data_IF_275412327607
#
_entry.id   IF_275412327607
#
_cell.length_a   1.000
_cell.length_b   1.000
_cell.length_c   1.000
_cell.angle_alpha   90.00
_cell.angle_beta   90.00
_cell.angle_gamma   90.00
#
_symmetry.space_group_name_H-M   'P 1'
#
loop_
_entity.id
_entity.type
_entity.pdbx_description
1 polymer ?
#
# COMPACT_ATOMS: atom_id res chain seq x y z
N UNK A 1 17.67 -36.20 -15.44
CA UNK A 1 17.09 -36.93 -15.88
C UNK A 1 16.01 -37.26 -15.00
N UNK A 2 14.69 -37.36 -15.80
CA UNK A 2 13.34 -37.58 -15.85
C UNK A 2 12.46 -37.04 -16.29
N UNK A 3 12.37 -37.16 -18.11
CA UNK A 3 11.13 -36.92 -18.91
C UNK A 3 9.87 -37.40 -18.40
N UNK A 4 8.74 -36.34 -19.34
CA UNK A 4 7.15 -37.00 -19.37
C UNK A 4 6.67 -36.62 -18.27
N UNK A 5 5.32 -36.37 -18.97
CA UNK A 5 4.44 -36.56 -20.48
C UNK A 5 3.58 -35.46 -20.38
N UNK A 6 2.98 -34.73 -21.83
CA UNK A 6 2.75 -33.98 -22.34
C UNK A 6 0.97 -34.53 -22.41
N UNK A 7 0.14 -34.03 -21.97
CA UNK A 7 -1.41 -35.35 -22.58
C UNK A 7 -2.44 -33.86 -22.85
N UNK A 8 -2.16 -33.61 -24.02
CA UNK A 8 -3.32 -32.71 -24.80
C UNK A 8 -4.06 -34.01 -24.58
N UNK A 9 -5.74 -32.89 -24.80
CA UNK A 9 -6.91 -33.63 -25.01
C UNK A 9 -7.89 -32.83 -26.05
N UNK A 10 -7.97 -33.57 -27.73
CA UNK A 10 -9.18 -32.09 -28.02
C UNK A 10 -10.53 -33.18 -27.82
N UNK A 11 -11.56 -32.23 -28.10
CA UNK A 11 -12.61 -32.86 -28.61
C UNK A 11 -13.58 -31.71 -28.56
N UNK A 12 -13.89 -31.13 -29.59
CA UNK A 12 -15.03 -30.97 -31.01
C UNK A 12 -16.39 -30.58 -29.99
N UNK A 13 -16.87 -29.47 -30.94
CA UNK A 13 -17.89 -29.36 -31.22
C UNK A 13 -19.18 -29.94 -31.00
N UNK A 14 -20.19 -29.25 -30.73
CA UNK A 14 -21.57 -29.60 -31.32
C UNK A 14 -22.48 -27.98 -31.55
N UNK A 15 -22.90 -27.64 -32.55
CA UNK A 15 -23.65 -26.47 -32.78
C UNK A 15 -24.89 -26.90 -32.66
N UNK A 16 -26.04 -25.85 -32.05
CA UNK A 16 -27.47 -26.25 -32.18
C UNK A 16 -27.81 -24.57 -31.74
N UNK A 17 -28.57 -24.51 -32.84
CA UNK A 17 -29.49 -23.73 -33.08
C UNK A 17 -31.00 -24.06 -32.51
N UNK A 18 -31.95 -22.84 -31.63
CA UNK A 18 -32.99 -22.40 -31.88
C UNK A 18 -33.69 -21.99 -30.85
N UNK A 19 -34.37 -20.67 -30.93
CA UNK A 19 -35.51 -20.26 -31.10
C UNK A 19 -35.81 -19.39 -29.58
N UNK A 20 -36.14 -17.85 -29.60
CA UNK A 20 -36.79 -16.90 -29.38
C UNK A 20 -37.88 -17.83 -27.87
N UNK A 21 -38.10 -16.93 -26.57
CA UNK A 21 -39.15 -16.54 -26.23
C UNK A 21 -38.94 -15.53 -25.18
N UNK A 22 -40.03 -14.91 -25.52
CA UNK A 22 -39.70 -13.45 -24.39
C UNK A 22 -40.47 -14.38 -23.57
N UNK A 23 -40.10 -13.18 -21.66
CA UNK A 23 -40.67 -13.10 -20.57
C UNK A 23 -39.86 -12.38 -19.65
N UNK A 24 -40.23 -11.19 -19.53
CA UNK A 24 -40.52 -10.34 -18.15
C UNK A 24 -39.73 -10.82 -16.94
N UNK A 25 -39.24 -9.70 -16.74
CA UNK A 25 -39.29 -8.49 -15.24
C UNK A 25 -38.59 -9.47 -14.15
N UNK A 26 -37.50 -9.57 -13.18
CA UNK A 26 -37.19 -9.36 -12.40
C UNK A 26 -35.88 -8.43 -11.93
N UNK A 27 -36.10 -7.50 -11.38
CA UNK A 27 -34.94 -6.17 -11.18
C UNK A 27 -34.23 -6.97 -9.96
N UNK A 28 -33.04 -7.20 -10.51
CA UNK A 28 -31.99 -7.18 -9.72
C UNK A 28 -31.15 -5.94 -9.67
N UNK A 29 -30.97 -5.29 -8.71
CA UNK A 29 -30.45 -4.24 -8.07
C UNK A 29 -28.74 -4.48 -8.29
N UNK A 30 -28.41 -4.04 -9.91
CA UNK A 30 -27.03 -4.07 -10.49
C UNK A 30 -26.91 -2.66 -9.91
N UNK A 31 -25.97 -2.43 -8.85
CA UNK A 31 -25.25 -1.29 -8.45
C UNK A 31 -24.29 -1.14 -9.56
N UNK A 32 -24.77 -0.83 -10.41
CA UNK A 32 -23.55 -0.28 -11.68
C UNK A 32 -22.84 0.70 -11.05
N UNK A 33 -21.36 0.66 -10.42
CA UNK A 33 -20.69 1.40 -9.86
C UNK A 33 -20.28 1.56 -11.61
N UNK A 34 -20.04 3.04 -11.62
CA UNK A 34 -20.04 3.78 -12.80
C UNK A 34 -18.53 4.09 -12.64
N UNK A 35 -17.73 3.02 -13.30
CA UNK A 35 -16.48 3.23 -13.49
C UNK A 35 -16.52 4.05 -14.84
N UNK A 36 -16.46 5.64 -14.63
CA UNK A 36 -16.35 6.38 -15.33
C UNK A 36 -15.12 6.55 -15.91
N UNK A 37 -14.07 6.07 -16.39
CA UNK A 37 -13.02 6.27 -17.28
C UNK A 37 -13.40 7.46 -18.19
N UNK A 38 -12.66 9.15 -17.37
CA UNK A 38 -12.93 10.14 -18.88
C UNK A 38 -13.35 11.40 -17.97
N UNK A 39 -12.17 11.75 -17.60
CA UNK A 39 -12.57 13.63 -17.52
C UNK A 39 -13.08 14.18 -16.09
N UNK A 40 -12.81 13.55 -15.30
CA UNK A 40 -12.98 13.50 -13.23
C UNK A 40 -11.32 14.05 -13.03
N UNK A 41 -10.90 15.48 -12.22
CA UNK A 41 -10.00 15.69 -11.67
C UNK A 41 -10.12 15.15 -10.49
N UNK A 42 -9.19 14.28 -9.80
CA UNK A 42 -9.10 14.03 -8.41
C UNK A 42 -9.96 14.69 -7.40
N UNK A 43 -11.22 14.98 -6.45
CA UNK A 43 -11.09 15.55 -5.30
C UNK A 43 -11.26 15.42 -3.91
N UNK A 44 -11.11 15.63 -3.09
CA UNK A 44 -11.77 15.30 -1.36
C UNK A 44 -12.91 14.29 -1.51
N UNK A 45 -13.07 13.57 -1.07
CA UNK A 45 -14.15 12.12 -1.09
C UNK A 45 -13.66 11.06 -1.82
N UNK A 46 -13.24 11.30 -3.14
CA UNK A 46 -13.33 10.52 -4.27
C UNK A 46 -12.43 9.04 -3.72
N UNK A 47 -12.76 8.01 -4.05
CA UNK A 47 -12.23 7.18 -3.27
C UNK A 47 -11.02 6.25 -5.33
N UNK A 48 -9.89 7.01 -4.68
CA UNK A 48 -8.75 6.64 -5.87
C UNK A 48 -7.73 5.26 -5.94
N UNK A 49 -7.71 4.44 -6.81
CA UNK A 49 -6.90 3.35 -7.19
C UNK A 49 -5.77 4.22 -7.65
N UNK A 50 -4.69 3.39 -7.08
CA UNK A 50 -2.76 4.20 -7.72
C UNK A 50 -2.31 3.15 -7.86
N UNK A 51 -1.33 3.05 -8.64
CA UNK A 51 0.13 2.13 -8.66
C UNK A 51 1.06 3.59 -8.18
N UNK A 52 1.81 2.64 -7.60
CA UNK A 52 3.25 3.86 -6.93
C UNK A 52 4.76 2.99 -6.75
N UNK A 53 5.84 3.83 -7.26
CA UNK A 53 6.92 3.36 -6.62
C UNK A 53 7.48 4.38 -5.32
N UNK A 54 8.10 3.55 -4.06
CA UNK A 54 8.19 4.51 -3.24
C UNK A 54 10.00 4.35 -3.14
N UNK A 55 10.82 5.55 -3.25
CA UNK A 55 12.10 5.30 -3.16
C UNK A 55 12.24 6.50 -1.88
N UNK A 56 13.99 6.34 -1.26
CA UNK A 56 14.89 6.94 -0.70
C UNK A 56 15.35 8.07 -1.12
N UNK A 57 16.12 8.97 -0.83
CA UNK A 57 16.95 9.75 -1.17
C UNK A 57 17.96 8.76 -2.04
N UNK A 58 19.10 8.21 -1.21
CA UNK A 58 20.04 7.26 -1.88
C UNK A 58 19.66 6.17 -3.40
N UNK A 59 17.96 6.25 -3.50
CA UNK A 59 17.65 5.70 -4.28
C UNK A 59 16.91 4.54 -4.45
N UNK A 60 17.06 3.69 -3.35
CA UNK A 60 16.46 2.75 -2.92
C UNK A 60 14.88 2.61 -3.14
N UNK A 61 14.86 1.30 -3.48
CA UNK A 61 12.57 1.12 -3.41
C UNK A 61 12.76 0.67 -2.12
N UNK A 62 11.65 0.97 -0.74
CA UNK A 62 11.32 0.43 0.10
C UNK A 62 9.96 -0.28 -0.03
N UNK A 63 9.02 0.64 -1.02
CA UNK A 63 7.79 0.13 -1.09
C UNK A 63 7.07 0.40 -2.46
N UNK A 64 6.56 -0.70 -3.24
CA UNK A 64 6.05 -0.55 -4.22
C UNK A 64 4.67 -1.31 -4.36
N UNK A 65 3.21 -0.83 -5.34
CA UNK A 65 2.45 -1.69 -5.64
C UNK A 65 2.61 -2.28 -6.54
N UNK A 66 3.36 -1.90 -7.62
CA UNK A 66 3.37 -2.89 -8.60
C UNK A 66 4.31 -3.88 -8.75
N UNK A 67 5.22 -4.01 -7.61
CA UNK A 67 5.71 -5.41 -6.95
C UNK A 67 4.80 -5.79 -6.47
N UNK A 68 3.80 -5.59 -5.34
CA UNK A 68 2.86 -6.10 -5.03
C UNK A 68 1.50 -6.96 -6.10
N UNK A 69 1.41 -6.36 -7.27
CA UNK A 69 0.79 -6.94 -8.12
C UNK A 69 -0.95 -6.42 -7.88
N UNK A 70 -0.76 -5.60 -6.59
CA UNK A 70 -2.32 -4.64 -6.64
C UNK A 70 -1.86 -3.31 -6.00
N UNK A 71 -2.78 -2.37 -6.77
CA UNK A 71 -3.15 -1.09 -6.33
C UNK A 71 -3.33 -0.87 -5.56
N UNK A 72 -2.73 0.83 -4.79
CA UNK A 72 -3.59 1.28 -3.37
C UNK A 72 -4.70 1.54 -3.79
N UNK A 73 -5.91 1.41 -2.59
CA UNK A 73 -7.08 2.51 -2.70
C UNK A 73 -7.25 2.89 -1.73
N UNK A 74 -7.87 3.98 -2.07
CA UNK A 74 -7.56 4.78 -0.76
C UNK A 74 -8.47 6.14 -0.94
N UNK A 75 -9.36 6.82 0.24
CA UNK A 75 -10.18 7.92 0.01
C UNK A 75 -9.42 9.34 0.33
N UNK A 76 -9.70 10.15 -0.46
CA UNK A 76 -8.74 11.19 -0.41
C UNK A 76 -9.60 12.19 0.62
N UNK A 77 -8.18 13.03 1.17
CA UNK A 77 -8.74 14.30 2.29
C UNK A 77 -8.99 13.22 3.49
N UNK A 78 -9.26 11.56 3.44
CA UNK A 78 -9.64 10.90 5.02
C UNK A 78 -8.33 10.65 5.93
N UNK A 79 -7.14 10.42 5.50
CA UNK A 79 -6.04 10.47 6.50
C UNK A 79 -5.61 8.89 6.33
N UNK A 80 -6.10 8.47 5.31
CA UNK A 80 -5.62 7.09 5.07
C UNK A 80 -4.32 6.77 4.86
N UNK A 81 -3.63 7.82 4.32
CA UNK A 81 -2.38 8.33 3.64
C UNK A 81 -1.76 8.92 3.68
N UNK A 82 -0.53 8.74 3.94
CA UNK A 82 0.89 10.15 4.67
C UNK A 82 -0.14 11.55 3.67
N UNK A 83 0.04 12.58 3.90
CA UNK A 83 -0.36 13.55 3.60
C UNK A 83 0.02 14.37 2.25
N UNK A 84 1.63 14.07 2.20
CA UNK A 84 2.08 14.30 1.03
C UNK A 84 1.90 13.81 -0.01
N UNK A 85 1.30 12.17 0.50
CA UNK A 85 0.69 11.43 -0.94
C UNK A 85 -0.80 11.57 -1.26
N UNK A 86 -1.25 12.09 -0.47
CA UNK A 86 -2.88 12.87 -0.29
C UNK A 86 -2.82 14.36 -1.29
N UNK A 87 -2.30 14.55 -1.09
CA UNK A 87 -1.87 16.33 -1.69
C UNK A 87 -1.35 16.02 -3.09
N UNK A 88 -0.53 15.40 -3.52
CA UNK A 88 0.01 14.70 -4.64
C UNK A 88 -0.92 13.93 -5.77
N UNK A 89 -2.29 13.51 -5.20
CA UNK A 89 -3.01 12.63 -6.05
C UNK A 89 -4.20 13.86 -6.63
N UNK A 90 -4.50 14.89 -5.91
CA UNK A 90 -5.39 15.83 -5.75
C UNK A 90 -4.68 16.66 -7.38
N UNK A 91 -5.66 16.57 -8.55
CA UNK A 91 -5.97 17.48 -9.65
C UNK A 91 -5.65 16.74 -10.68
N UNK A 92 -5.21 15.07 -10.45
CA UNK A 92 -4.47 14.06 -11.15
C UNK A 92 -5.98 14.07 -11.96
N UNK A 93 -5.52 12.78 -13.52
CA UNK A 93 -6.84 12.22 -13.78
C UNK A 93 -6.78 10.59 -14.14
N UNK A 94 -7.19 10.09 -14.72
CA UNK A 94 -6.89 8.15 -14.63
C UNK A 94 -5.98 8.36 -15.73
N UNK A 95 -4.78 7.54 -15.45
CA UNK A 95 -4.07 7.61 -16.41
C UNK A 95 -2.97 8.49 -16.21
N UNK A 96 -2.72 10.01 -15.43
CA UNK A 96 -1.25 10.75 -14.85
C UNK A 96 -0.62 9.86 -13.84
N UNK A 97 0.56 10.22 -13.95
CA UNK A 97 1.26 9.83 -13.37
C UNK A 97 2.26 11.18 -12.50
N UNK A 98 2.17 11.53 -11.27
CA UNK A 98 3.22 12.60 -10.93
C UNK A 98 4.24 11.83 -9.89
N UNK A 99 5.10 12.99 -9.83
CA UNK A 99 6.87 12.05 -8.63
C UNK A 99 6.92 13.54 -7.46
N UNK A 100 6.66 13.21 -6.46
CA UNK A 100 6.47 14.08 -5.72
C UNK A 100 7.33 13.82 -4.74
N UNK A 101 8.39 14.35 -3.78
CA UNK A 101 9.27 14.42 -3.05
C UNK A 101 8.88 14.98 -1.69
N UNK A 102 8.37 14.21 -1.09
CA UNK A 102 8.00 14.35 0.35
C UNK A 102 8.85 14.14 1.53
N UNK A 103 8.85 15.14 2.58
CA UNK A 103 9.67 15.55 3.46
C UNK A 103 9.23 14.88 4.62
N UNK A 104 10.19 14.92 5.61
CA UNK A 104 9.70 13.56 6.76
C UNK A 104 8.44 14.66 7.61
N UNK A 105 8.31 15.83 7.88
CA UNK A 105 6.54 16.48 8.13
C UNK A 105 5.63 16.05 7.49
N UNK A 106 5.84 16.24 6.35
CA UNK A 106 4.43 15.39 5.50
C UNK A 106 4.38 14.01 5.47
N UNK A 107 5.09 12.93 5.73
CA UNK A 107 5.66 11.63 5.38
C UNK A 107 5.01 10.77 7.13
N UNK A 108 5.87 10.21 7.54
CA UNK A 108 6.04 9.58 8.79
C UNK A 108 6.76 10.67 10.31
N UNK A 109 7.18 11.79 9.41
CA UNK A 109 7.77 12.61 10.83
C UNK A 109 8.93 12.57 11.05
N UNK A 110 9.54 13.59 11.51
CA UNK A 110 10.64 13.48 12.00
C UNK A 110 11.38 12.43 13.07
N UNK A 111 12.40 12.23 12.45
CA UNK A 111 13.02 11.42 13.92
C UNK A 111 12.78 12.10 15.65
N UNK A 112 12.90 11.23 16.09
CA UNK A 112 12.66 12.28 17.56
C UNK A 112 13.45 11.30 19.08
N UNK A 113 14.05 11.81 19.62
CA UNK A 113 14.42 11.03 20.98
C UNK A 113 13.41 10.86 22.20
N UNK A 114 12.32 11.96 21.75
CA UNK A 114 11.36 11.06 22.51
C UNK A 114 10.45 9.65 22.37
N UNK A 115 10.94 9.09 21.40
CA UNK A 115 10.38 7.71 20.90
C UNK A 115 11.70 6.73 21.34
N UNK A 116 12.54 7.33 22.00
CA UNK A 116 13.79 6.53 22.52
C UNK A 116 13.86 6.59 23.90
N UNK A 117 13.14 4.79 24.08
CA UNK A 117 13.12 4.79 25.62
C UNK A 117 14.28 3.43 25.76
N UNK A 118 14.54 3.58 27.62
CA UNK A 118 14.71 2.85 28.01
C UNK A 118 14.03 1.34 28.81
N UNK A 119 13.90 0.33 28.70
CA UNK A 119 13.59 -0.36 29.42
C UNK A 119 14.21 -2.12 29.81
N UNK A 120 13.38 -2.53 30.86
CA UNK A 120 14.02 -3.41 31.65
C UNK A 120 14.21 -4.82 30.83
N UNK A 121 15.21 -5.46 30.63
CA UNK A 121 15.54 -6.54 30.27
C UNK A 121 16.64 -7.10 30.91
N UNK A 122 15.66 -8.68 30.63
CA UNK A 122 16.39 -9.56 31.70
C UNK A 122 16.61 -10.97 30.78
N UNK A 123 17.59 -11.80 31.10
CA UNK A 123 17.68 -13.02 30.42
C UNK A 123 16.32 -14.18 30.00
N UNK A 124 15.33 -13.79 30.76
CA UNK A 124 14.45 -14.79 30.16
C UNK A 124 13.51 -13.83 29.14
N UNK A 125 13.63 -13.01 28.35
CA UNK A 125 13.36 -12.72 27.33
C UNK A 125 14.15 -12.71 25.91
N UNK A 126 15.22 -13.65 26.20
CA UNK A 126 16.05 -14.25 25.17
C UNK A 126 17.29 -13.21 25.09
N UNK A 127 18.08 -13.75 24.03
CA UNK A 127 19.47 -12.51 23.16
C UNK A 127 19.03 -11.39 22.43
N UNK A 128 19.61 -10.28 22.78
CA UNK A 128 19.47 -9.13 21.58
C UNK A 128 20.32 -8.44 21.39
N UNK A 129 20.73 -8.15 20.30
CA UNK A 129 22.03 -7.19 20.00
C UNK A 129 21.58 -6.10 19.40
N UNK A 130 22.58 -4.86 19.41
CA UNK A 130 21.98 -3.32 18.34
C UNK A 130 21.59 -3.90 16.87
N UNK A 131 21.11 -3.30 16.92
CA UNK A 131 20.31 -3.10 15.34
C UNK A 131 19.37 -4.48 15.50
N UNK A 132 19.29 -5.56 15.91
CA UNK A 132 17.66 -6.23 16.04
C UNK A 132 16.48 -5.49 16.02
N UNK A 133 15.78 -5.87 15.52
CA UNK A 133 14.29 -5.52 15.25
C UNK A 133 13.10 -6.24 16.51
N UNK A 134 12.85 -5.37 17.41
CA UNK A 134 12.32 -6.46 18.28
C UNK A 134 10.64 -5.76 18.36
N UNK A 135 9.72 -6.67 19.10
CA UNK A 135 8.27 -6.66 19.30
C UNK A 135 8.24 -6.08 20.82
N UNK A 136 7.25 -5.11 21.35
CA UNK A 136 6.73 -4.46 22.30
C UNK A 136 5.75 -5.58 22.28
N UNK A 137 5.38 -5.73 23.65
CA UNK A 137 3.96 -6.13 24.04
C UNK A 137 2.61 -5.24 23.74
N UNK A 138 3.00 -4.00 23.48
CA UNK A 138 2.32 -3.71 22.54
C UNK A 138 2.03 -4.00 21.00
N UNK A 139 2.75 -4.49 20.63
CA UNK A 139 3.18 -5.14 19.23
C UNK A 139 3.41 -3.82 18.40
N UNK A 140 4.12 -2.91 18.76
CA UNK A 140 4.60 -1.76 18.28
C UNK A 140 6.03 -2.41 18.00
N UNK A 141 6.79 -2.56 16.99
CA UNK A 141 7.94 -2.41 16.20
C UNK A 141 9.00 -1.69 16.86
N UNK A 142 10.24 -2.17 17.22
CA UNK A 142 11.39 -1.37 17.89
C UNK A 142 12.52 -1.42 17.56
N UNK A 143 13.84 -0.89 17.17
CA UNK A 143 15.23 -1.38 16.87
C UNK A 143 15.67 -1.63 17.86
N UNK A 144 16.51 -2.37 18.30
CA UNK A 144 17.90 -2.08 19.17
C UNK A 144 19.35 -0.99 19.08
N UNK A 145 18.97 -0.07 19.61
CA UNK A 145 20.26 1.00 19.40
C UNK A 145 21.18 0.70 20.90
N UNK A 146 20.97 0.16 22.45
CA UNK A 146 21.97 -0.21 23.27
C UNK A 146 21.66 -1.50 23.88
N UNK A 147 22.61 -2.47 24.00
CA UNK A 147 21.97 -3.19 25.45
C UNK A 147 23.10 -2.58 26.67
N UNK A 148 22.75 -3.40 27.69
CA UNK A 148 22.80 -2.52 29.02
C UNK A 148 22.63 -3.39 29.85
N UNK A 149 23.50 -3.60 30.87
CA UNK A 149 23.13 -4.40 32.40
C UNK A 149 22.02 -4.62 32.90
N UNK A 150 21.03 -5.42 32.77
CA UNK A 150 19.29 -5.05 33.26
C UNK A 150 18.39 -4.12 32.43
N UNK A 151 18.94 -4.05 31.00
CA UNK A 151 17.94 -2.82 30.51
C UNK A 151 18.68 -2.62 28.56
N UNK A 152 17.70 -2.37 27.97
CA UNK A 152 18.15 -1.92 26.51
C UNK A 152 17.25 -0.99 26.11
N UNK A 153 18.15 -0.10 25.06
CA UNK A 153 17.62 1.10 24.74
C UNK A 153 16.88 1.26 23.68
N UNK A 154 15.41 1.18 23.39
CA UNK A 154 14.73 0.82 21.89
C UNK A 154 14.38 2.15 21.26
N UNK A 155 14.83 2.15 19.93
CA UNK A 155 14.05 3.54 19.37
C UNK A 155 12.91 2.94 18.57
N UNK A 156 12.13 3.22 19.40
CA UNK A 156 10.60 2.96 18.59
C UNK A 156 9.93 4.12 17.85
N UNK A 157 11.00 5.34 16.75
CA UNK A 157 10.03 5.88 15.71
C UNK A 157 9.98 4.88 14.60
N UNK A 158 9.03 5.29 13.88
CA UNK A 158 8.53 4.91 12.43
C UNK A 158 9.91 4.93 11.61
N UNK A 159 10.07 3.29 10.91
CA UNK A 159 11.53 2.77 10.42
C UNK A 159 11.77 4.04 9.23
N UNK A 160 10.51 4.70 8.74
CA UNK A 160 11.11 6.03 7.97
C UNK A 160 11.13 7.32 8.41
N UNK A 161 11.25 7.37 9.55
CA UNK A 161 11.08 9.01 10.43
C UNK A 161 12.48 9.79 10.18
N UNK A 162 12.63 10.67 9.96
CA UNK A 162 13.35 11.51 9.28
C UNK A 162 14.09 11.37 7.81
N UNK A 163 13.46 10.53 7.18
CA UNK A 163 13.85 10.00 5.91
C UNK A 163 12.72 10.59 5.01
N UNK A 164 12.90 11.40 3.84
CA UNK A 164 12.77 12.17 2.74
C UNK A 164 12.10 11.05 1.76
N UNK A 165 10.83 11.12 1.25
CA UNK A 165 10.39 10.10 0.97
C UNK A 165 10.01 10.32 -0.90
N UNK A 166 10.33 10.17 -1.61
CA UNK A 166 10.00 10.35 -3.41
C UNK A 166 9.09 9.09 -3.49
N UNK A 167 7.82 9.43 -4.11
CA UNK A 167 6.97 8.74 -4.67
C UNK A 167 6.41 8.66 -6.41
N UNK A 168 6.88 7.50 -7.20
CA UNK A 168 6.38 8.19 -8.40
C UNK A 168 4.93 7.26 -8.21
N UNK A 169 3.48 8.18 -8.75
CA UNK A 169 2.21 7.72 -8.38
C UNK A 169 1.60 8.22 -9.71
N UNK A 170 1.09 6.70 -10.33
CA UNK A 170 -0.02 6.69 -11.55
C UNK A 170 -1.42 6.68 -11.40
N UNK A 171 -2.61 7.23 -11.42
CA UNK A 171 -3.68 6.79 -11.15
C UNK A 171 -4.36 6.12 -12.28
N UNK A 172 -4.97 5.00 -11.44
CA UNK A 172 -5.57 4.04 -12.12
C UNK A 172 -7.46 4.13 -12.08
N UNK A 173 -8.04 4.86 -11.04
CA UNK A 173 -9.43 4.45 -11.08
C UNK A 173 -9.91 5.90 -9.88
N UNK A 174 -10.41 6.61 -10.66
CA UNK A 174 -11.91 7.51 -9.77
C UNK A 174 -12.63 7.45 -9.42
N UNK A 175 -13.04 6.65 -8.43
CA UNK A 175 -14.69 6.54 -8.07
C UNK A 175 -14.95 7.97 -7.12
N UNK A 176 -16.42 8.48 -7.72
CA UNK A 176 -16.81 9.62 -6.79
C UNK A 176 -18.06 8.80 -6.20
N UNK A 177 -18.13 9.13 -5.00
CA UNK A 177 -19.39 8.78 -4.09
C UNK A 177 -20.55 9.95 -4.32
N UNK A 178 -21.60 9.47 -5.10
CA UNK A 178 -22.84 9.87 -4.67
C UNK A 178 -23.34 11.06 -3.57
#
# INVERSE_FOLDING_TARGET
MLKRHLLVIIATVALGLAACSSGVDSAADDATTSSTNGGFMVQDGDLVEVHYIGTLDDGSTFDSSRERGTPLSFTVGTAEVIAGFDDAVRGLTVGESTTARMLPADAYGEWSDEFVVEVPYGPSQGDVAVGDEVFLNTGQSAVVLEVKEGTVVLDTNHALAGEALTFEIEVIAITRPE
#
